data_IF_941540150874
#
_entry.id   IF_941540150874
#
_cell.length_a   1.000
_cell.length_b   1.000
_cell.length_c   1.000
_cell.angle_alpha   90.00
_cell.angle_beta   90.00
_cell.angle_gamma   90.00
#
_symmetry.space_group_name_H-M   'P 1'
#
loop_
_entity.id
_entity.type
_entity.pdbx_description
1 polymer ?
#
# COMPACT_ATOMS: atom_id res chain seq x y z
N UNK A 1 37.06 28.35 -7.53
CA UNK A 1 36.46 27.60 -6.38
C UNK A 1 36.84 26.14 -6.13
N UNK A 2 37.67 25.89 -6.06
CA UNK A 2 38.19 24.54 -6.12
C UNK A 2 37.74 23.28 -5.46
N UNK A 3 37.07 22.59 -6.21
CA UNK A 3 36.37 21.09 -6.16
C UNK A 3 37.33 20.36 -5.53
N UNK A 4 37.08 19.88 -4.24
CA UNK A 4 38.08 18.86 -3.65
C UNK A 4 36.79 17.62 -3.61
N UNK A 5 37.78 16.79 -3.70
CA UNK A 5 36.87 14.74 -3.76
C UNK A 5 37.67 14.36 -2.55
N UNK A 6 36.57 13.85 -1.66
CA UNK A 6 37.22 12.86 -1.03
C UNK A 6 36.52 11.35 -0.84
N UNK A 7 37.40 10.54 -1.98
CA UNK A 7 37.19 9.31 -2.02
C UNK A 7 37.78 7.99 -1.11
N UNK A 8 37.04 7.53 -0.11
CA UNK A 8 38.08 6.26 0.75
C UNK A 8 37.07 5.00 0.89
N UNK A 9 37.23 3.81 0.17
CA UNK A 9 38.53 2.96 0.39
C UNK A 9 38.02 1.82 1.07
N UNK A 10 37.07 1.16 0.64
CA UNK A 10 37.30 -0.09 1.22
C UNK A 10 36.30 -1.29 0.28
N UNK A 11 37.23 -1.69 -0.59
CA UNK A 11 37.43 -3.34 -1.68
C UNK A 11 37.74 -4.43 -0.73
N UNK A 12 36.88 -5.27 -0.97
CA UNK A 12 37.36 -6.59 -0.89
C UNK A 12 37.14 -7.48 0.50
N UNK A 13 36.22 -8.28 0.36
CA UNK A 13 36.20 -9.68 -0.67
C UNK A 13 35.20 -10.42 -0.39
N UNK A 14 34.62 -10.41 -2.04
CA UNK A 14 33.57 -11.85 -2.51
C UNK A 14 34.18 -12.87 -3.11
N UNK A 15 34.29 -13.89 -2.30
CA UNK A 15 34.11 -15.68 -2.79
C UNK A 15 32.91 -16.23 -2.54
N UNK A 16 32.25 -17.16 -3.33
CA UNK A 16 31.12 -17.87 -3.13
C UNK A 16 31.05 -19.22 -2.37
N UNK A 17 30.72 -18.66 -1.49
CA UNK A 17 30.21 -20.23 -0.57
C UNK A 17 28.19 -20.77 -0.96
N UNK A 18 29.02 -22.51 -1.15
CA UNK A 18 28.22 -23.19 -1.79
C UNK A 18 26.17 -23.30 -1.41
N UNK A 19 25.48 -23.35 -2.01
CA UNK A 19 24.15 -23.30 -1.76
C UNK A 19 23.46 -24.92 -1.02
N UNK A 20 23.95 -25.44 0.11
CA UNK A 20 23.54 -26.33 0.84
C UNK A 20 23.44 -26.61 1.87
N UNK A 21 23.19 -25.03 2.77
CA UNK A 21 23.26 -25.40 4.37
C UNK A 21 22.25 -24.42 4.58
N UNK A 22 21.23 -24.93 4.83
CA UNK A 22 20.31 -24.22 5.74
C UNK A 22 18.70 -25.35 5.75
N UNK A 23 18.97 -26.55 6.53
CA UNK A 23 17.39 -27.22 6.19
C UNK A 23 17.58 -28.09 7.45
N UNK A 24 17.38 -27.45 8.89
CA UNK A 24 16.84 -28.89 10.47
C UNK A 24 16.88 -27.36 11.60
N UNK A 25 16.29 -27.96 12.40
CA UNK A 25 15.81 -26.98 13.71
C UNK A 25 14.68 -25.84 13.53
N UNK A 26 13.39 -26.29 13.84
CA UNK A 26 13.12 -27.27 15.37
C UNK A 26 11.68 -27.45 15.46
N UNK A 27 10.95 -28.49 15.43
CA UNK A 27 10.11 -28.89 16.77
C UNK A 27 10.94 -30.38 17.59
N UNK A 28 10.87 -30.32 18.69
CA UNK A 28 11.61 -31.05 19.25
C UNK A 28 10.12 -32.47 19.71
N UNK A 29 10.29 -33.58 20.09
CA UNK A 29 9.58 -34.58 20.57
C UNK A 29 9.04 -34.16 21.86
N UNK A 30 7.81 -33.88 22.41
CA UNK A 30 6.73 -34.29 23.00
C UNK A 30 5.84 -35.59 22.84
N UNK A 31 6.02 -36.08 24.17
CA UNK A 31 5.04 -37.65 24.20
C UNK A 31 6.26 -38.58 23.74
N UNK A 32 6.83 -38.69 24.84
CA UNK A 32 7.90 -40.22 25.74
C UNK A 32 7.04 -40.59 26.93
N UNK A 33 5.90 -40.54 27.12
CA UNK A 33 5.67 -41.78 28.40
C UNK A 33 4.18 -42.26 28.01
N UNK A 34 3.35 -43.05 28.89
CA UNK A 34 2.34 -44.60 28.67
C UNK A 34 2.86 -45.21 27.65
N UNK A 35 3.92 -45.98 27.84
CA UNK A 35 4.23 -47.94 26.91
C UNK A 35 4.14 -48.31 28.69
N UNK A 36 2.78 -48.67 29.27
CA UNK A 36 3.01 -49.87 30.14
C UNK A 36 1.61 -50.42 30.86
N UNK A 37 0.60 -51.24 31.33
CA UNK A 37 -0.26 -51.38 31.47
C UNK A 37 -1.93 -51.66 30.95
N UNK A 38 -1.80 -52.19 29.83
CA UNK A 38 -3.22 -53.16 29.86
C UNK A 38 -3.44 -54.43 29.57
N UNK A 39 -4.08 -55.13 30.48
CA UNK A 39 -3.52 -56.57 29.87
C UNK A 39 -4.54 -56.85 28.52
N UNK A 40 -4.75 -57.53 28.38
CA UNK A 40 -4.29 -58.24 26.86
C UNK A 40 -6.09 -58.77 26.78
N UNK A 41 -6.96 -57.59 26.06
CA UNK A 41 -8.28 -58.32 25.63
C UNK A 41 -8.10 -59.47 24.81
N UNK A 42 -9.75 -60.08 25.42
CA UNK A 42 -10.02 -61.42 24.32
C UNK A 42 -9.78 -60.93 22.90
N UNK A 43 -9.30 -61.16 21.90
CA UNK A 43 -9.39 -60.85 20.48
C UNK A 43 -10.94 -61.26 20.37
N UNK A 44 -11.57 -60.54 20.08
CA UNK A 44 -13.00 -60.25 19.77
C UNK A 44 -13.13 -61.03 18.69
N UNK A 45 -13.20 -62.12 17.90
CA UNK A 45 -13.44 -62.32 16.63
C UNK A 45 -13.71 -61.44 15.66
N UNK A 46 -12.76 -60.49 14.70
CA UNK A 46 -13.75 -59.67 13.68
C UNK A 46 -14.86 -60.51 13.08
N UNK A 47 -15.75 -59.79 13.09
CA UNK A 47 -16.83 -60.13 11.86
C UNK A 47 -16.19 -60.34 10.50
N UNK A 48 -16.25 -61.74 9.92
CA UNK A 48 -15.57 -62.14 8.81
C UNK A 48 -16.11 -61.80 7.57
N UNK A 49 -17.24 -60.78 7.55
CA UNK A 49 -17.94 -59.99 7.05
C UNK A 49 -17.59 -58.49 6.18
N UNK A 50 -15.82 -58.87 5.71
CA UNK A 50 -15.34 -58.10 4.60
C UNK A 50 -16.18 -58.40 3.40
N UNK A 51 -16.95 -57.31 3.28
CA UNK A 51 -17.51 -57.30 1.77
C UNK A 51 -16.31 -57.23 0.60
N UNK A 52 -16.01 -58.41 0.25
CA UNK A 52 -15.09 -58.84 -0.88
C UNK A 52 -15.03 -57.80 -2.18
N UNK A 53 -14.03 -57.32 -2.44
CA UNK A 53 -13.75 -56.66 -3.72
C UNK A 53 -13.83 -54.92 -3.42
N UNK A 54 -13.13 -53.95 -3.44
CA UNK A 54 -13.82 -52.48 -3.93
C UNK A 54 -14.56 -52.61 -5.10
N UNK A 55 -15.53 -51.89 -4.96
CA UNK A 55 -16.27 -51.62 -5.86
C UNK A 55 -15.22 -51.29 -7.44
N UNK A 56 -15.52 -52.23 -8.49
CA UNK A 56 -14.62 -51.56 -9.51
C UNK A 56 -15.34 -50.22 -9.72
N UNK A 57 -14.36 -48.83 -9.88
CA UNK A 57 -14.67 -47.95 -10.39
C UNK A 57 -14.91 -47.82 -11.73
N UNK A 58 -16.10 -47.57 -12.17
CA UNK A 58 -16.86 -47.46 -13.48
C UNK A 58 -16.04 -46.20 -14.25
N UNK A 59 -15.10 -46.66 -14.77
CA UNK A 59 -14.32 -45.88 -15.79
C UNK A 59 -14.85 -44.49 -16.29
N UNK A 60 -16.44 -45.59 -17.65
CA UNK A 60 -17.55 -44.62 -17.93
C UNK A 60 -17.97 -43.61 -16.97
N UNK A 61 -18.73 -44.06 -15.71
CA UNK A 61 -18.88 -43.12 -14.63
C UNK A 61 -18.08 -41.82 -14.34
N UNK A 62 -16.61 -42.53 -14.34
CA UNK A 62 -15.54 -41.13 -14.06
C UNK A 62 -15.83 -40.09 -15.26
N UNK A 63 -15.37 -40.72 -16.74
CA UNK A 63 -15.56 -39.26 -17.86
C UNK A 63 -16.66 -38.97 -17.67
N UNK A 64 -18.40 -39.35 -17.76
CA UNK A 64 -19.31 -38.56 -17.57
C UNK A 64 -19.27 -37.44 -16.65
N UNK A 65 -19.15 -37.90 -15.73
CA UNK A 65 -18.70 -37.06 -14.44
C UNK A 65 -17.81 -35.59 -14.60
N UNK A 66 -16.52 -35.87 -15.44
CA UNK A 66 -15.47 -35.18 -15.70
C UNK A 66 -16.19 -34.29 -17.19
N UNK A 67 -16.43 -34.74 -18.00
CA UNK A 67 -17.91 -34.20 -18.99
C UNK A 67 -18.47 -33.06 -18.31
N UNK A 68 -19.23 -34.12 -17.34
CA UNK A 68 -20.31 -32.74 -16.86
C UNK A 68 -19.23 -31.91 -15.78
N UNK A 69 -18.78 -31.87 -15.43
CA UNK A 69 -17.95 -30.68 -14.77
C UNK A 69 -17.35 -29.54 -15.55
N UNK A 70 -16.48 -30.30 -16.60
CA UNK A 70 -16.05 -29.57 -17.64
C UNK A 70 -17.15 -28.42 -18.38
N UNK A 71 -17.77 -28.88 -19.63
CA UNK A 71 -19.56 -28.69 -19.61
C UNK A 71 -19.81 -27.57 -18.35
N UNK A 72 -20.07 -27.87 -17.08
CA UNK A 72 -20.24 -26.82 -16.14
C UNK A 72 -19.54 -25.54 -15.53
N UNK A 73 -18.18 -26.21 -15.68
CA UNK A 73 -17.49 -25.05 -15.81
C UNK A 73 -16.81 -23.85 -17.07
N UNK A 74 -17.52 -24.42 -18.37
CA UNK A 74 -17.52 -23.43 -19.65
C UNK A 74 -18.86 -22.77 -19.29
N UNK A 75 -19.38 -22.98 -19.48
CA UNK A 75 -20.91 -22.16 -18.85
C UNK A 75 -20.90 -21.34 -17.85
N UNK A 76 -20.31 -21.40 -16.57
CA UNK A 76 -19.57 -20.42 -15.56
C UNK A 76 -19.03 -19.61 -16.04
N UNK A 77 -17.70 -19.82 -16.68
CA UNK A 77 -16.76 -19.19 -17.45
C UNK A 77 -17.40 -18.57 -18.31
N UNK A 78 -18.45 -18.57 -19.26
CA UNK A 78 -19.11 -17.94 -20.17
C UNK A 78 -20.27 -16.69 -19.40
N UNK A 79 -21.03 -17.23 -18.45
CA UNK A 79 -21.79 -16.52 -17.22
C UNK A 79 -21.13 -15.45 -16.78
N UNK A 80 -19.73 -15.65 -16.43
CA UNK A 80 -18.85 -14.95 -15.74
C UNK A 80 -17.83 -13.39 -16.68
N UNK A 81 -17.93 -14.44 -18.25
CA UNK A 81 -17.41 -13.41 -19.29
C UNK A 81 -18.54 -12.19 -19.64
N UNK A 82 -19.40 -12.79 -19.69
CA UNK A 82 -20.74 -11.74 -20.25
C UNK A 82 -21.38 -10.75 -19.01
N UNK A 83 -21.18 -11.39 -18.05
CA UNK A 83 -21.06 -10.50 -16.74
C UNK A 83 -20.00 -9.53 -17.06
N UNK A 84 -18.70 -9.94 -17.02
CA UNK A 84 -17.54 -8.93 -16.92
C UNK A 84 -17.33 -8.01 -18.05
N UNK A 85 -17.90 -8.25 -19.25
CA UNK A 85 -18.48 -7.23 -20.86
C UNK A 85 -19.51 -6.36 -20.71
N UNK A 86 -20.04 -6.92 -19.59
CA UNK A 86 -21.55 -6.41 -18.84
C UNK A 86 -21.44 -4.68 -17.74
N UNK A 87 -19.90 -5.08 -17.15
CA UNK A 87 -19.84 -3.99 -16.39
C UNK A 87 -19.08 -3.03 -16.83
N UNK A 88 -19.21 -1.51 -16.29
CA UNK A 88 -18.12 -0.78 -16.98
C UNK A 88 -16.72 -0.54 -16.23
N UNK A 89 -15.85 -0.52 -17.74
CA UNK A 89 -14.55 -0.50 -17.20
C UNK A 89 -13.74 0.19 -16.37
N UNK A 90 -12.75 -0.55 -15.65
CA UNK A 90 -12.21 0.96 -14.39
C UNK A 90 -11.74 1.94 -14.89
N UNK A 91 -11.95 3.02 -14.58
CA UNK A 91 -10.83 4.19 -14.83
C UNK A 91 -9.67 4.33 -15.13
N UNK A 92 -8.80 4.67 -16.29
CA UNK A 92 -7.44 4.76 -16.22
C UNK A 92 -6.80 5.02 -14.61
N UNK A 93 -7.36 5.73 -14.21
CA UNK A 93 -6.58 6.23 -12.81
C UNK A 93 -6.52 5.39 -11.68
N UNK A 94 -7.64 4.37 -11.72
CA UNK A 94 -8.40 3.49 -10.54
C UNK A 94 -7.68 2.11 -10.81
N UNK A 95 -6.72 2.01 -11.89
CA UNK A 95 -6.45 0.61 -13.00
C UNK A 95 -5.14 0.05 -11.54
N UNK A 96 -4.17 1.24 -11.36
CA UNK A 96 -3.17 0.58 -10.20
C UNK A 96 -4.01 0.21 -8.99
N UNK A 97 -4.90 0.70 -8.21
CA UNK A 97 -5.79 0.29 -7.04
C UNK A 97 -6.65 -1.11 -7.11
N UNK A 98 -7.31 -1.15 -8.48
CA UNK A 98 -7.92 -2.39 -8.54
C UNK A 98 -6.82 -3.55 -8.81
N UNK A 99 -5.74 -3.29 -9.68
CA UNK A 99 -4.62 -4.70 -9.21
C UNK A 99 -4.04 -4.70 -8.43
N UNK A 100 -4.15 -3.64 -7.04
CA UNK A 100 -3.61 -3.95 -5.45
C UNK A 100 -4.50 -5.04 -5.04
N UNK A 101 -6.44 -4.21 -5.28
CA UNK A 101 -6.85 -5.49 -4.56
C UNK A 101 -7.17 -6.64 -4.93
N UNK A 102 -6.76 -6.38 -6.09
CA UNK A 102 -6.48 -8.24 -6.91
C UNK A 102 -5.48 -8.83 -6.75
N UNK A 103 -4.38 -8.39 -6.42
CA UNK A 103 -3.25 -9.02 -6.33
C UNK A 103 -3.51 -9.35 -4.46
N UNK A 104 -4.02 -8.56 -3.24
CA UNK A 104 -4.23 -9.05 -2.29
C UNK A 104 -5.34 -9.83 -2.22
N UNK A 105 -6.47 -10.39 -2.75
CA UNK A 105 -7.07 -11.35 -3.17
C UNK A 105 -7.09 -12.67 -3.77
N UNK A 106 -6.15 -12.65 -4.57
CA UNK A 106 -5.41 -13.34 -5.07
C UNK A 106 -4.41 -14.38 -3.95
N UNK A 107 -3.50 -13.19 -2.98
CA UNK A 107 -3.14 -13.74 -1.81
C UNK A 107 -4.01 -14.52 -0.49
N UNK A 108 -5.06 -14.03 -0.69
CA UNK A 108 -6.28 -14.73 0.19
C UNK A 108 -6.31 -13.55 1.64
N UNK A 109 -6.04 -12.17 1.42
CA UNK A 109 -6.47 -11.64 1.91
C UNK A 109 -6.76 -9.97 1.59
N UNK A 110 -8.05 -10.30 0.95
CA UNK A 110 -8.85 -9.07 0.95
C UNK A 110 -9.22 -8.11 1.25
N UNK A 111 -9.00 -7.14 0.83
CA UNK A 111 -9.87 -5.51 1.87
C UNK A 111 -11.41 -4.97 1.33
N UNK A 112 -11.82 -5.35 2.30
CA UNK A 112 -13.66 -5.23 2.52
C UNK A 112 -14.15 -4.15 3.01
N UNK A 113 -15.12 -3.56 3.60
CA UNK A 113 -15.94 -3.06 3.91
C UNK A 113 -15.51 -1.56 4.70
N UNK A 114 -15.01 -1.11 5.87
CA UNK A 114 -14.39 -0.14 5.86
C UNK A 114 -12.91 0.26 5.82
N UNK A 115 -12.47 -0.81 5.60
CA UNK A 115 -11.00 -0.95 4.82
C UNK A 115 -11.05 -0.35 4.00
N UNK A 116 -11.79 -1.12 2.44
CA UNK A 116 -11.97 -0.55 1.69
C UNK A 116 -12.44 0.55 1.14
N UNK A 117 -12.88 1.29 1.76
CA UNK A 117 -13.58 2.22 1.72
C UNK A 117 -12.59 3.39 2.16
N UNK A 118 -11.85 3.10 3.00
CA UNK A 118 -10.43 3.82 3.78
C UNK A 118 -9.75 3.88 2.15
N UNK A 119 -9.30 2.98 1.72
CA UNK A 119 -8.43 2.91 1.20
C UNK A 119 -8.88 4.31 -0.74
N UNK A 120 -10.06 3.30 -0.87
CA UNK A 120 -10.38 4.63 -1.97
C UNK A 120 -10.49 5.57 -1.45
N UNK A 121 -10.89 6.39 -0.41
CA UNK A 121 -10.93 7.56 -0.31
C UNK A 121 -9.20 8.41 -0.22
N UNK A 122 -8.72 7.24 0.27
CA UNK A 122 -7.05 7.89 0.25
C UNK A 122 -6.51 7.80 -0.89
N UNK A 123 -6.68 6.87 -1.91
CA UNK A 123 -6.35 6.83 -2.97
C UNK A 123 -7.18 8.25 -3.93
N UNK A 124 -8.31 8.47 -3.66
CA UNK A 124 -8.73 9.88 -4.48
C UNK A 124 -7.96 11.14 -3.70
N UNK A 125 -7.66 10.87 -2.84
CA UNK A 125 -6.72 12.30 -2.64
C UNK A 125 -5.21 12.27 -3.23
N UNK A 126 -4.97 10.77 -3.10
CA UNK A 126 -3.71 10.64 -4.13
C UNK A 126 -3.86 11.08 -5.48
N UNK A 127 -5.05 10.49 -5.89
CA UNK A 127 -5.12 11.12 -7.68
C UNK A 127 -5.11 12.50 -7.46
N UNK A 128 -6.11 13.38 -6.27
CA UNK A 128 -5.86 14.52 -6.64
C UNK A 128 -4.52 15.65 -6.32
N UNK A 129 -4.38 14.99 -5.19
CA UNK A 129 -2.69 15.81 -5.15
C UNK A 129 -2.25 15.60 -6.90
N UNK A 130 -2.00 14.51 -7.20
CA UNK A 130 -1.24 14.26 -8.23
C UNK A 130 -1.90 14.83 -9.33
N UNK A 131 -3.24 15.86 -9.45
CA UNK A 131 -3.56 16.39 -10.36
C UNK A 131 -2.99 17.90 -10.20
N UNK A 132 -3.03 18.20 -8.87
CA UNK A 132 -2.68 19.16 -8.37
C UNK A 132 -1.77 19.79 -9.19
N UNK A 133 -0.44 18.96 -8.48
CA UNK A 133 1.40 18.40 -8.84
C UNK A 133 1.24 18.17 -10.33
N UNK A 134 0.24 19.00 -11.68
CA UNK A 134 0.40 18.27 -12.80
C UNK A 134 1.69 18.27 -13.57
N UNK A 135 2.70 18.94 -13.16
CA UNK A 135 3.95 18.72 -13.84
C UNK A 135 4.91 17.62 -13.20
N UNK A 136 4.19 17.34 -12.08
CA UNK A 136 4.85 16.32 -11.32
C UNK A 136 6.23 16.57 -10.52
N UNK A 137 7.20 15.57 -10.49
CA UNK A 137 8.49 15.27 -9.63
C UNK A 137 9.41 16.27 -9.86
N UNK A 138 10.11 17.00 -9.04
CA UNK A 138 11.38 17.73 -9.27
C UNK A 138 12.50 17.09 -9.25
N UNK A 139 12.38 15.99 -8.86
CA UNK A 139 13.85 14.60 -9.01
C UNK A 139 13.79 13.30 -9.29
N UNK A 140 12.10 13.58 -10.11
CA UNK A 140 12.24 12.37 -10.49
C UNK A 140 12.75 12.05 -12.44
N UNK A 141 13.72 11.45 -12.94
CA UNK A 141 13.76 11.50 -14.29
C UNK A 141 12.52 11.84 -15.29
N UNK A 142 11.72 10.56 -15.20
CA UNK A 142 10.95 10.55 -16.11
C UNK A 142 9.97 11.79 -16.05
N UNK A 143 9.79 12.95 -15.20
CA UNK A 143 8.58 13.70 -14.98
C UNK A 143 9.82 15.22 -15.38
N UNK A 144 10.69 14.44 -14.66
CA UNK A 144 12.18 15.82 -15.53
C UNK A 144 12.05 15.62 -17.30
N UNK A 145 12.03 14.79 -18.00
CA UNK A 145 12.06 14.52 -19.53
C UNK A 145 10.77 14.84 -20.20
N UNK A 146 9.49 14.55 -19.43
CA UNK A 146 8.37 14.68 -20.08
C UNK A 146 8.11 15.97 -19.76
N UNK A 147 9.02 16.71 -18.99
CA UNK A 147 8.53 18.41 -18.93
C UNK A 147 9.19 19.46 -19.51
N UNK A 148 10.00 18.62 -19.38
CA UNK A 148 11.42 19.71 -20.34
C UNK A 148 12.11 20.07 -19.57
N UNK A 149 12.33 19.90 -18.13
CA UNK A 149 13.06 20.19 -16.64
C UNK A 149 12.20 20.87 -16.09
N UNK A 150 11.10 21.42 -16.91
CA UNK A 150 10.36 22.35 -16.15
C UNK A 150 9.75 21.92 -14.59
N UNK A 151 9.48 20.51 -14.16
CA UNK A 151 9.14 20.19 -13.21
C UNK A 151 10.24 20.41 -11.91
N UNK A 152 11.36 20.24 -12.63
CA UNK A 152 12.38 20.72 -11.64
C UNK A 152 12.86 22.28 -11.49
N UNK A 153 12.93 23.01 -12.54
CA UNK A 153 12.96 24.16 -12.40
C UNK A 153 11.93 25.07 -11.29
N UNK A 154 10.68 24.18 -11.22
CA UNK A 154 9.57 24.76 -10.69
C UNK A 154 9.46 24.46 -9.07
N UNK A 155 10.35 23.40 -8.87
CA UNK A 155 10.55 22.69 -7.66
C UNK A 155 11.34 23.97 -6.64
N UNK A 156 12.37 24.40 -7.85
CA UNK A 156 14.13 25.43 -7.56
C UNK A 156 13.17 26.72 -6.94
N UNK A 157 12.22 27.25 -7.71
CA UNK A 157 11.65 28.62 -7.24
C UNK A 157 10.34 28.33 -6.16
N UNK A 158 9.75 27.06 -5.96
CA UNK A 158 9.21 27.08 -4.60
C UNK A 158 10.03 27.13 -3.36
N UNK A 159 11.24 26.45 -3.60
CA UNK A 159 12.28 26.69 -2.48
C UNK A 159 13.22 28.41 -1.99
N UNK A 160 12.80 28.67 -3.18
CA UNK A 160 13.45 29.86 -3.34
C UNK A 160 12.41 30.82 -2.71
N UNK A 161 10.97 30.53 -2.82
CA UNK A 161 9.84 31.61 -1.98
C UNK A 161 9.52 31.00 -1.48
N UNK A 162 9.75 29.70 -0.14
CA UNK A 162 9.46 29.04 0.68
C UNK A 162 10.28 30.01 1.89
N UNK A 163 11.20 31.11 1.69
CA UNK A 163 11.87 31.89 2.45
C UNK A 163 11.07 33.07 2.97
N UNK A 164 9.99 33.06 2.08
CA UNK A 164 9.39 34.68 1.98
C UNK A 164 8.13 34.38 2.53
N UNK A 165 7.37 32.64 3.12
CA UNK A 165 6.15 32.76 3.40
C UNK A 165 6.36 31.76 4.61
N UNK A 166 7.54 31.46 4.96
CA UNK A 166 7.65 31.16 6.51
C UNK A 166 7.47 31.90 7.94
N UNK A 167 7.02 33.30 7.61
CA UNK A 167 7.31 33.89 8.53
C UNK A 167 6.49 34.76 9.57
N UNK A 168 4.87 34.20 9.06
CA UNK A 168 3.41 34.62 9.95
C UNK A 168 3.55 33.57 11.27
N UNK A 169 3.09 34.23 11.84
CA UNK A 169 3.38 33.95 13.42
C UNK A 169 2.11 33.00 13.81
N UNK A 170 1.25 32.26 13.18
CA UNK A 170 -0.01 31.25 13.67
C UNK A 170 -0.09 29.92 12.88
N UNK A 171 1.14 29.73 11.62
CA UNK A 171 0.16 28.48 10.99
C UNK A 171 0.74 27.47 10.80
N UNK A 172 0.82 26.47 10.56
CA UNK A 172 1.57 25.15 10.49
C UNK A 172 2.27 25.51 8.99
N UNK A 173 3.52 24.90 9.48
CA UNK A 173 4.78 25.07 8.13
C UNK A 173 4.29 24.37 6.74
N UNK A 174 3.65 22.81 7.18
CA UNK A 174 2.91 22.01 5.80
C UNK A 174 1.72 22.42 5.34
N UNK A 175 1.15 23.74 5.14
CA UNK A 175 0.22 24.17 5.00
C UNK A 175 1.09 24.87 3.74
N UNK A 176 2.11 25.96 4.45
CA UNK A 176 2.58 26.94 3.54
C UNK A 176 3.07 26.11 2.22
N UNK A 177 4.03 25.14 2.60
CA UNK A 177 4.48 24.23 1.89
C UNK A 177 4.08 23.38 0.46
N UNK A 178 2.38 22.73 0.92
CA UNK A 178 1.47 22.79 0.20
C UNK A 178 0.69 23.15 -1.14
N UNK A 179 0.96 24.58 -0.15
CA UNK A 179 0.17 25.87 -1.20
C UNK A 179 1.36 26.28 -1.77
N UNK A 180 2.76 26.48 -1.70
CA UNK A 180 3.57 26.71 -2.71
C UNK A 180 3.87 25.56 -4.12
N UNK A 181 3.66 24.41 -2.96
CA UNK A 181 3.90 23.32 -4.09
C UNK A 181 2.44 23.07 -5.15
N UNK A 182 1.34 23.48 -4.81
CA UNK A 182 -0.01 23.68 -5.16
C UNK A 182 0.16 25.01 -6.63
N UNK A 183 0.95 26.12 -6.19
CA UNK A 183 1.11 27.36 -7.13
C UNK A 183 2.14 27.07 -8.23
N UNK A 184 3.11 26.17 -7.69
CA UNK A 184 3.75 25.98 -8.71
C UNK A 184 3.70 24.57 -9.43
N UNK A 185 2.65 24.03 -9.24
CA UNK A 185 2.38 22.57 -10.04
C UNK A 185 3.04 21.28 -9.46
N UNK A 186 4.40 21.30 -8.88
CA UNK A 186 5.37 20.18 -9.33
C UNK A 186 5.69 20.51 -7.16
N UNK A 187 6.25 19.10 -7.38
CA UNK A 187 7.37 18.78 -5.84
C UNK A 187 8.34 17.96 -5.78
N UNK A 188 8.51 18.04 -4.60
CA UNK A 188 9.46 16.62 -4.56
C UNK A 188 8.31 15.72 -3.09
N UNK A 189 9.17 14.25 -2.91
CA UNK A 189 8.29 13.81 -1.81
C UNK A 189 7.15 14.54 -0.65
N UNK A 190 8.31 15.28 -0.04
CA UNK A 190 7.93 16.35 0.97
C UNK A 190 6.50 16.73 0.95
N UNK A 191 6.92 17.66 -0.45
CA UNK A 191 5.91 18.51 -1.13
C UNK A 191 4.62 17.67 -1.39
N UNK A 192 4.31 16.74 -2.30
CA UNK A 192 3.57 15.92 -2.32
C UNK A 192 2.74 15.50 -1.16
N UNK A 193 3.35 15.11 -0.25
CA UNK A 193 3.16 14.03 1.53
C UNK A 193 2.32 15.68 1.84
N UNK A 194 2.83 17.07 2.02
CA UNK A 194 2.31 18.08 1.95
C UNK A 194 0.69 18.34 1.83
N UNK A 195 0.77 18.71 0.52
CA UNK A 195 -0.18 18.72 -0.16
C UNK A 195 -1.51 17.46 0.02
N UNK A 196 -1.16 16.00 0.49
CA UNK A 196 -1.96 14.85 0.15
C UNK A 196 -2.39 14.93 2.17
N UNK A 197 -1.78 15.54 2.64
CA UNK A 197 -2.22 15.67 4.18
C UNK A 197 -3.16 16.71 4.26
N UNK A 198 -3.40 17.67 3.67
CA UNK A 198 -3.51 19.02 3.61
C UNK A 198 -5.45 18.81 3.29
N UNK A 199 -5.49 18.24 1.79
CA UNK A 199 -6.14 17.61 1.16
C UNK A 199 -6.62 16.55 1.88
N UNK A 200 -6.34 15.66 2.44
CA UNK A 200 -7.13 14.74 3.27
C UNK A 200 -7.39 14.84 4.65
N UNK A 201 -6.82 16.31 4.82
CA UNK A 201 -7.89 16.67 6.90
C UNK A 201 -8.80 16.60 6.38
N UNK A 202 -9.71 17.30 5.72
CA UNK A 202 -11.10 17.31 5.85
C UNK A 202 -12.17 15.86 5.21
N UNK A 203 -11.15 14.63 5.10
CA UNK A 203 -11.64 13.28 4.86
C UNK A 203 -11.42 12.23 5.81
N UNK A 204 -10.78 12.62 6.58
CA UNK A 204 -10.66 11.36 7.59
C UNK A 204 -11.99 11.38 8.09
N UNK A 205 -12.63 9.91 8.89
CA UNK A 205 -13.07 9.26 9.47
C UNK A 205 -12.88 9.56 11.03
N UNK A 206 -14.40 9.00 11.88
CA UNK A 206 -14.10 9.04 13.02
C UNK A 206 -13.16 7.91 13.33
N UNK A 207 -12.33 7.94 14.76
CA UNK A 207 -11.35 7.14 14.95
C UNK A 207 -10.08 7.57 13.95
N UNK A 208 -10.09 8.32 12.92
CA UNK A 208 -8.89 8.20 11.69
C UNK A 208 -7.95 9.61 12.53
N UNK A 209 -6.48 9.36 11.91
CA UNK A 209 -6.05 10.51 11.42
C UNK A 209 -4.66 10.30 10.63
N UNK A 210 -4.03 11.39 10.47
CA UNK A 210 -3.12 11.86 9.15
C UNK A 210 -2.14 12.23 9.57
N UNK A 211 -1.51 11.21 9.08
CA UNK A 211 0.25 11.37 9.99
C UNK A 211 0.96 11.40 8.67
N UNK A 212 2.25 12.51 8.76
CA UNK A 212 3.43 12.38 8.21
C UNK A 212 4.42 11.37 8.48
N UNK A 213 4.66 10.58 7.65
CA UNK A 213 5.58 9.88 8.28
C UNK A 213 7.24 9.96 7.34
N UNK A 214 8.26 9.82 7.97
CA UNK A 214 9.85 9.73 7.32
C UNK A 214 10.48 8.79 7.69
N UNK A 215 10.32 7.24 7.30
CA UNK A 215 11.03 6.08 7.58
C UNK A 215 12.75 6.25 7.62
N UNK A 216 13.24 5.62 9.20
CA UNK A 216 14.66 6.04 9.25
C UNK A 216 15.87 5.43 8.43
N UNK A 217 16.50 6.22 7.96
CA UNK A 217 17.62 6.12 6.51
C UNK A 217 17.07 5.89 5.78
N UNK A 218 15.77 6.20 5.19
CA UNK A 218 15.23 6.44 4.28
C UNK A 218 14.86 8.06 3.95
N UNK A 219 15.62 8.95 2.77
CA UNK A 219 14.94 10.20 2.45
C UNK A 219 13.45 10.66 1.87
N UNK A 220 12.67 9.93 2.48
CA UNK A 220 11.51 9.68 1.96
C UNK A 220 10.30 10.37 2.93
N UNK A 221 9.22 10.49 2.44
CA UNK A 221 8.31 11.12 3.22
C UNK A 221 6.86 10.65 2.37
N UNK A 222 6.05 10.30 3.24
CA UNK A 222 4.37 10.10 2.78
C UNK A 222 3.51 10.56 3.67
N UNK A 223 2.07 10.29 3.47
CA UNK A 223 1.14 10.47 4.37
C UNK A 223 0.54 8.69 4.73
N UNK A 224 0.34 8.49 6.28
CA UNK A 224 -0.41 7.53 6.75
C UNK A 224 -1.45 7.37 7.24
N UNK A 225 -2.51 6.94 6.92
CA UNK A 225 -4.19 7.32 6.99
C UNK A 225 -4.15 5.88 8.27
N UNK A 226 -4.12 6.43 10.06
CA UNK A 226 -4.02 5.83 11.08
C UNK A 226 -5.43 5.12 11.64
N UNK A 227 -6.12 4.25 12.24
CA UNK A 227 -7.19 3.69 12.73
C UNK A 227 -6.61 3.27 14.36
N UNK A 228 -7.65 3.29 15.61
CA UNK A 228 -6.93 2.48 16.55
C UNK A 228 -6.96 0.96 16.51
N UNK A 229 -7.30 0.15 15.29
CA UNK A 229 -7.37 -0.73 15.17
C UNK A 229 -6.00 -1.27 14.63
N UNK A 230 -5.27 -0.59 14.15
CA UNK A 230 -3.69 -0.60 14.17
C UNK A 230 -3.35 -0.98 12.28
N UNK A 231 -2.43 -1.34 12.20
CA UNK A 231 -0.92 -1.09 11.42
C UNK A 231 -1.88 -1.69 9.80
N UNK A 232 -2.79 -3.13 9.72
CA UNK A 232 -3.59 -3.85 8.67
C UNK A 232 -4.95 -3.08 8.34
N UNK A 233 -5.23 -2.29 8.80
CA UNK A 233 -6.34 -1.33 8.91
C UNK A 233 -5.83 0.17 8.40
N UNK A 234 -4.54 0.44 9.11
CA UNK A 234 -4.03 1.86 8.53
C UNK A 234 -3.76 1.81 6.89
N UNK A 235 -3.62 2.53 6.11
CA UNK A 235 -3.82 3.56 5.05
C UNK A 235 -2.07 4.33 4.27
N UNK A 236 -0.91 3.58 3.56
CA UNK A 236 -0.07 4.43 3.19
C UNK A 236 -0.74 5.36 1.87
N UNK A 237 -0.35 6.53 1.85
CA UNK A 237 -1.17 7.71 0.62
C UNK A 237 0.53 8.03 0.36
N UNK A 238 1.10 7.77 -0.54
CA UNK A 238 1.93 7.97 -1.63
C UNK A 238 1.96 8.70 -2.56
N UNK A 239 1.69 10.08 -2.84
CA UNK A 239 1.69 10.32 -4.00
C UNK A 239 2.98 11.24 -4.65
N UNK A 240 3.86 10.89 -4.17
CA UNK A 240 5.15 10.48 -5.35
C UNK A 240 5.46 9.21 -5.86
N UNK A 241 4.90 8.81 -5.15
CA UNK A 241 5.49 7.80 -5.96
C UNK A 241 4.14 7.41 -7.30
N UNK A 242 4.09 6.20 -7.94
CA UNK A 242 3.29 6.52 -9.07
C UNK A 242 2.49 5.09 -8.78
N UNK A 243 2.41 4.25 -7.66
CA UNK A 243 1.48 3.05 -7.26
C UNK A 243 0.47 3.90 -6.76
N UNK A 244 -1.05 2.78 -6.80
CA UNK A 244 -2.28 3.23 -5.84
C UNK A 244 -1.92 3.76 -4.07
N UNK A 245 -2.95 4.04 -4.05
CA UNK A 245 -2.73 4.32 -1.73
C UNK A 245 -3.02 2.34 -1.45
N UNK A 246 -2.41 2.32 -0.55
CA UNK A 246 -1.87 0.78 0.25
C UNK A 246 -2.14 0.85 1.24
N UNK A 247 -2.95 -0.78 1.79
CA UNK A 247 -2.55 -1.26 3.44
C UNK A 247 -1.48 -1.20 4.08
N UNK A 248 -1.35 -0.35 4.87
CA UNK A 248 0.37 0.07 5.30
C UNK A 248 0.91 -1.33 5.71
N UNK A 249 0.73 -2.32 6.01
CA UNK A 249 1.45 -3.82 6.34
C UNK A 249 1.93 -4.00 5.23
N UNK A 250 1.24 -3.81 3.95
CA UNK A 250 2.07 -3.91 2.57
C UNK A 250 3.09 -3.14 2.39
N UNK A 251 3.56 -1.71 3.16
CA UNK A 251 4.38 -0.85 2.71
C UNK A 251 5.54 -1.02 3.50
N UNK A 252 6.76 -1.56 2.51
CA UNK A 252 8.25 -1.72 2.53
C UNK A 252 8.46 -0.63 3.54
N UNK A 253 8.39 0.41 3.58
CA UNK A 253 9.45 1.39 4.64
C UNK A 253 8.12 1.94 5.42
N UNK A 254 7.05 1.60 5.51
CA UNK A 254 5.65 2.07 6.62
C UNK A 254 6.14 2.15 8.23
N UNK A 255 7.22 1.10 8.40
CA UNK A 255 7.26 0.39 9.92
C UNK A 255 7.93 1.45 10.70
N UNK A 256 8.54 2.55 10.35
CA UNK A 256 9.09 3.51 10.94
C UNK A 256 8.18 4.48 12.02
N UNK A 257 9.18 4.60 13.43
CA UNK A 257 8.07 5.79 14.04
C UNK A 257 7.48 6.54 13.70
N UNK A 258 6.29 7.28 13.80
CA UNK A 258 5.60 8.41 13.44
C UNK A 258 6.59 9.31 13.89
N UNK A 259 6.27 10.79 13.15
CA UNK A 259 6.32 11.85 13.19
C UNK A 259 5.13 12.22 14.27
N UNK A 260 5.25 13.06 15.29
CA UNK A 260 3.81 13.36 16.05
C UNK A 260 2.71 13.97 15.05
N UNK A 261 1.41 13.22 15.71
CA UNK A 261 0.55 13.31 15.20
C UNK A 261 -0.25 14.64 14.59
N UNK A 262 -0.34 15.15 13.14
CA UNK A 262 -0.58 15.90 12.61
C UNK A 262 -1.76 16.79 12.63
N UNK A 263 -2.95 15.49 12.25
CA UNK A 263 -4.43 15.86 12.41
C UNK A 263 -5.06 15.16 12.57
N UNK A 264 -6.18 15.04 13.46
CA UNK A 264 -7.37 14.17 13.88
C UNK A 264 -8.76 14.38 13.38
N UNK A 265 -9.53 13.76 13.09
CA UNK A 265 -10.68 13.77 12.54
C UNK A 265 -12.05 14.49 13.84
N UNK A 266 -12.55 15.31 13.31
CA UNK A 266 -13.29 16.00 13.83
C UNK A 266 -12.40 17.23 15.17
N UNK A 267 -11.83 17.16 14.54
CA UNK A 267 -10.58 18.82 15.17
C UNK A 267 -11.26 19.78 14.27
N UNK A 268 -10.99 20.78 14.58
CA UNK A 268 -11.65 22.27 14.10
C UNK A 268 -10.32 22.53 13.07
N UNK A 269 -9.27 21.93 13.20
CA UNK A 269 -7.91 22.21 12.54
C UNK A 269 -7.76 21.64 10.78
N UNK A 270 -8.59 20.34 10.93
CA UNK A 270 -8.77 19.65 10.00
C UNK A 270 -9.44 20.10 8.89
N UNK A 271 -10.76 20.79 8.82
CA UNK A 271 -11.79 21.47 8.61
C UNK A 271 -11.12 23.33 7.91
N UNK A 272 -10.29 23.38 8.54
CA UNK A 272 -9.78 24.78 8.81
C UNK A 272 -8.66 24.64 7.84
N UNK A 273 -7.60 23.54 7.93
CA UNK A 273 -6.38 23.49 6.98
C UNK A 273 -6.68 23.38 5.38
N UNK A 274 -7.45 22.82 4.78
CA UNK A 274 -8.34 22.95 3.51
C UNK A 274 -8.92 24.50 3.01
N UNK A 275 -9.27 25.04 4.08
CA UNK A 275 -9.77 26.79 3.73
C UNK A 275 -8.39 27.30 3.79
N UNK A 276 -7.41 27.46 4.55
CA UNK A 276 -6.21 27.67 4.68
C UNK A 276 -5.31 27.46 3.26
N UNK A 277 -5.38 26.26 3.07
CA UNK A 277 -4.53 26.08 2.04
C UNK A 277 -5.30 26.40 0.78
N UNK A 278 -6.03 26.81 0.66
CA UNK A 278 -6.76 27.41 -0.64
C UNK A 278 -7.33 28.68 -0.70
N UNK A 279 -6.81 29.15 0.17
CA UNK A 279 -6.82 31.00 0.93
C UNK A 279 -5.36 31.16 0.47
N UNK A 280 -4.40 30.79 0.90
CA UNK A 280 -3.17 30.75 0.65
C UNK A 280 -2.90 30.86 -0.85
N UNK A 281 -3.50 29.30 -1.56
CA UNK A 281 -3.17 29.77 -2.98
C UNK A 281 -3.80 30.84 -3.82
N UNK A 282 -5.00 31.77 -3.16
CA UNK A 282 -5.42 32.58 -3.67
C UNK A 282 -4.17 33.87 -3.21
N UNK A 283 -3.83 34.09 -1.98
CA UNK A 283 -2.61 35.16 -1.38
C UNK A 283 -1.11 34.70 -3.00
N UNK A 284 -1.29 33.85 -3.34
CA UNK A 284 -0.26 33.54 -4.37
C UNK A 284 -0.37 34.24 -5.58
N UNK A 285 -1.66 34.23 -6.24
CA UNK A 285 -2.30 34.47 -7.92
C UNK A 285 -2.42 36.19 -7.64
N UNK A 286 -2.57 36.88 -6.68
CA UNK A 286 -2.75 37.98 -5.93
C UNK A 286 -1.47 38.69 -6.07
#
# INVERSE_FOLDING_TARGET
MRITSHATGLQDVLTPGDPQALTRHALGPVVADLAERRPPHPLREAPTDVPSRPRSIDCEALKRFAERRIAERKQEQERLWNKALSLPGVPVEKRPLAGYLLLRHVDGRPVEGEDLARLDLANETLLETRRGLRLGRGNVDMDIRRTEHESTRRVHIARSLSGVWSSGPERHPRIALAATALFVQAGNCGDHASVALSLHAGKLRPGETANLVKPVGVDHEFVEIRTAEGRDHDVVLDAWDDGPAIMASDGRFSSGPPEPVLFRHGSDAGAAVATDLYQRLDDLIE
#
